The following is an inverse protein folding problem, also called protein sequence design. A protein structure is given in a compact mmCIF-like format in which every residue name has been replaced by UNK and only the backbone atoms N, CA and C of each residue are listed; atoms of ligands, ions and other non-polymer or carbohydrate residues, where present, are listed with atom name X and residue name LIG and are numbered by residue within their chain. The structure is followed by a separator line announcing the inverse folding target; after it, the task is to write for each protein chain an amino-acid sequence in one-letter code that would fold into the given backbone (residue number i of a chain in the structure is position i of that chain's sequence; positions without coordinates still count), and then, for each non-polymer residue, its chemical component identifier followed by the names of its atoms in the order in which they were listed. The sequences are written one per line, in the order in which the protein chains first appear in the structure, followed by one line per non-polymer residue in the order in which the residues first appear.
data_IF_659956393325
#
_entry.id   IF_659956393325
#
_cell.length_a   1.000
_cell.length_b   1.000
_cell.length_c   1.000
_cell.angle_alpha   90.00
_cell.angle_beta   90.00
_cell.angle_gamma   90.00
#
_symmetry.space_group_name_H-M   'P 1'
#
loop_
_entity.id
_entity.type
_entity.pdbx_description
1 polymer ?
#
# COMPACT_ATOMS: atom_id res chain seq x y z
N UNK A 1 -7.46 -4.73 -15.93
CA UNK A 1 -6.86 -2.50 -16.23
C UNK A 1 -6.81 -1.98 -15.36
N UNK A 2 -7.68 -1.24 -14.50
CA UNK A 2 -7.62 -0.41 -13.13
C UNK A 2 -6.99 -0.92 -12.16
N UNK A 3 -7.30 -2.25 -11.99
CA UNK A 3 -6.48 -2.74 -10.61
C UNK A 3 -5.01 -2.93 -10.75
N UNK A 4 -4.85 -2.82 -11.97
CA UNK A 4 -3.13 -3.06 -12.61
C UNK A 4 -2.54 -1.59 -12.61
N UNK A 5 -3.23 -0.95 -12.91
CA UNK A 5 -2.61 0.78 -13.17
C UNK A 5 -2.74 1.04 -11.88
N UNK A 6 -3.85 0.97 -10.59
CA UNK A 6 -3.81 1.16 -9.24
C UNK A 6 -2.84 0.73 -8.44
N UNK A 7 -2.67 -0.70 -9.12
CA UNK A 7 -1.31 -0.97 -8.25
C UNK A 7 0.20 -0.01 -8.58
N UNK A 8 0.36 -0.26 -10.24
CA UNK A 8 1.52 0.83 -11.11
C UNK A 8 1.46 1.53 -10.13
N UNK A 9 0.22 3.04 -10.05
CA UNK A 9 0.31 4.50 -9.47
C UNK A 9 0.76 3.77 -7.92
N UNK A 10 0.25 3.17 -6.91
CA UNK A 10 0.67 3.10 -5.63
C UNK A 10 1.99 2.49 -5.59
N UNK A 11 2.78 1.85 -6.38
CA UNK A 11 4.60 1.34 -6.35
C UNK A 11 4.88 2.89 -6.57
N UNK A 12 4.57 3.67 -7.64
CA UNK A 12 5.16 4.71 -7.87
C UNK A 12 5.41 6.10 -6.68
N UNK A 13 3.67 5.94 -6.08
CA UNK A 13 3.92 7.13 -5.14
C UNK A 13 4.73 6.63 -3.45
N UNK A 14 4.18 5.05 -3.56
CA UNK A 14 4.94 4.70 -2.34
C UNK A 14 6.12 4.06 -2.15
N UNK A 15 6.40 3.60 -3.26
CA UNK A 15 7.90 3.18 -3.36
C UNK A 15 8.90 4.15 -2.84
N UNK A 16 9.97 3.83 -1.75
CA UNK A 16 10.73 4.68 -1.62
C UNK A 16 12.05 4.88 -2.44
N UNK A 17 12.39 3.90 -3.32
CA UNK A 17 13.48 3.66 -3.84
C UNK A 17 13.06 3.64 -5.56
N UNK A 18 12.09 4.86 -5.94
CA UNK A 18 11.83 4.76 -7.59
C UNK A 18 12.87 4.97 -8.22
N UNK A 19 14.43 5.44 -7.79
CA UNK A 19 15.38 5.28 -8.38
C UNK A 19 15.96 4.74 -7.69
N UNK A 20 16.49 3.46 -8.13
CA UNK A 20 17.90 2.69 -7.43
C UNK A 20 19.07 2.97 -9.07
N UNK A 21 19.97 3.29 -8.29
CA UNK A 21 20.96 3.80 -9.29
C UNK A 21 20.78 4.78 -10.62
N UNK A 22 20.11 5.20 -11.21
CA UNK A 22 19.39 6.40 -11.24
C UNK A 22 18.55 5.87 -12.34
N UNK A 23 18.10 4.72 -12.40
CA UNK A 23 16.65 3.97 -13.15
C UNK A 23 15.47 3.75 -12.34
N UNK A 24 14.34 3.52 -13.14
CA UNK A 24 12.73 3.33 -12.23
C UNK A 24 12.87 1.99 -11.57
N UNK A 25 12.44 1.87 -10.73
CA UNK A 25 12.63 0.27 -10.06
C UNK A 25 11.42 -0.67 -10.69
N UNK A 26 10.14 0.11 -11.57
CA UNK A 26 9.69 -0.49 -12.10
C UNK A 26 8.83 -0.24 -13.53
N UNK A 27 9.49 -0.66 -14.80
CA UNK A 27 9.28 0.01 -15.90
C UNK A 27 7.53 -0.42 -16.27
N UNK A 28 7.09 0.42 -17.20
CA UNK A 28 5.69 0.05 -17.99
C UNK A 28 5.74 -1.31 -18.29
N UNK A 29 6.83 -1.90 -18.87
CA UNK A 29 7.34 -3.05 -19.81
C UNK A 29 6.98 -4.10 -18.94
N UNK A 30 7.46 -4.34 -17.57
CA UNK A 30 6.91 -4.86 -16.77
C UNK A 30 5.74 -5.27 -16.48
N UNK A 31 5.28 -4.21 -16.43
CA UNK A 31 3.57 -4.08 -15.69
C UNK A 31 3.08 -4.98 -16.99
N UNK A 32 3.01 -4.48 -17.98
CA UNK A 32 2.40 -5.15 -18.73
C UNK A 32 2.37 -6.73 -19.38
N UNK A 33 3.73 -7.08 -18.87
CA UNK A 33 4.36 -8.41 -18.45
C UNK A 33 3.31 -9.58 -17.90
N UNK A 34 2.97 -8.56 -16.59
CA UNK A 34 1.76 -8.66 -15.01
C UNK A 34 0.72 -9.19 -15.77
N UNK A 35 0.18 -8.57 -17.08
CA UNK A 35 -1.03 -8.62 -17.60
C UNK A 35 -0.78 -9.84 -18.44
N UNK A 36 0.28 -10.39 -19.00
CA UNK A 36 0.21 -11.55 -20.12
C UNK A 36 0.13 -10.78 -20.98
N UNK A 37 0.33 -9.32 -21.29
CA UNK A 37 0.41 -9.37 -22.66
C UNK A 37 -0.94 -8.42 -22.77
N UNK A 38 -2.23 -8.90 -22.07
CA UNK A 38 -3.98 -8.55 -22.25
C UNK A 38 -3.78 -6.91 -22.57
N UNK A 39 -2.83 -6.06 -21.91
CA UNK A 39 -3.34 -4.63 -22.03
C UNK A 39 -1.42 -4.20 -22.59
N UNK A 40 -1.72 -2.68 -23.19
CA UNK A 40 -0.70 -2.51 -23.79
C UNK A 40 -0.16 -1.10 -22.89
N UNK A 41 1.02 -0.96 -23.17
CA UNK A 41 1.16 0.17 -22.02
C UNK A 41 0.54 1.59 -22.08
N UNK A 42 0.10 1.61 -23.71
CA UNK A 42 -0.93 2.66 -23.89
C UNK A 42 -2.03 3.14 -23.22
N UNK A 43 -2.64 1.59 -22.94
CA UNK A 43 -4.07 1.41 -22.16
C UNK A 43 -3.91 1.55 -20.93
N UNK A 44 -2.42 1.44 -20.56
CA UNK A 44 -1.78 1.23 -18.68
C UNK A 44 -1.88 2.97 -18.71
N UNK A 45 -1.27 3.99 -19.29
CA UNK A 45 -0.92 5.21 -19.35
C UNK A 45 -2.06 6.00 -19.56
N UNK A 46 -3.48 5.43 -20.65
CA UNK A 46 -4.61 5.67 -20.85
C UNK A 46 -5.30 6.15 -19.43
N UNK A 47 -5.60 4.88 -19.03
CA UNK A 47 -6.25 4.68 -17.63
C UNK A 47 -5.68 5.58 -16.30
N UNK A 48 -4.19 5.25 -16.37
CA UNK A 48 -3.75 6.39 -15.20
C UNK A 48 -4.14 7.64 -15.34
N UNK A 49 -3.83 8.49 -16.64
CA UNK A 49 -4.86 9.70 -16.68
C UNK A 49 -5.64 9.51 -16.44
N UNK A 50 -7.08 9.14 -17.05
CA UNK A 50 -8.02 8.91 -16.74
C UNK A 50 -8.75 8.78 -14.85
N UNK A 51 -7.65 7.62 -14.32
CA UNK A 51 -7.33 7.56 -12.80
C UNK A 51 -7.06 9.33 -11.96
N UNK A 52 -6.05 9.63 -12.55
CA UNK A 52 -5.29 11.08 -12.04
C UNK A 52 -6.46 11.99 -11.82
N UNK A 53 -7.10 12.08 -13.26
CA UNK A 53 -8.04 13.50 -13.47
C UNK A 53 -9.56 12.77 -12.69
N UNK A 54 -10.10 11.24 -12.36
CA UNK A 54 -10.83 11.10 -11.58
C UNK A 54 -11.31 11.53 -10.38
N UNK A 55 -9.76 11.19 -9.66
CA UNK A 55 -9.84 11.56 -8.17
C UNK A 55 -9.19 12.74 -8.21
N UNK A 56 -9.43 13.60 -8.76
CA UNK A 56 -8.84 15.03 -8.82
C UNK A 56 -6.72 15.06 -8.33
N UNK A 57 -5.96 14.09 -8.38
CA UNK A 57 -4.74 14.26 -8.04
C UNK A 57 -5.04 13.67 -6.56
N UNK A 58 -5.78 13.22 -5.96
CA UNK A 58 -5.93 12.66 -4.23
C UNK A 58 -5.48 11.53 -4.28
N UNK A 59 -3.92 11.19 -4.17
CA UNK A 59 -3.52 9.86 -4.91
C UNK A 59 -2.67 9.11 -3.29
N UNK A 60 -2.76 10.15 -2.49
CA UNK A 60 -2.04 9.89 -1.27
C UNK A 60 -3.06 9.54 0.09
N UNK A 61 -4.23 8.98 -0.05
CA UNK A 61 -4.99 8.65 1.23
C UNK A 61 -4.20 8.27 2.29
N UNK A 62 -4.74 8.36 3.59
CA UNK A 62 -4.47 7.38 4.61
C UNK A 62 -5.23 6.25 4.99
N UNK A 63 -4.17 5.41 4.68
CA UNK A 63 -4.41 4.03 4.68
C UNK A 63 -4.40 3.43 6.40
N UNK A 64 -4.57 2.33 6.65
CA UNK A 64 -4.71 1.77 7.98
C UNK A 64 -3.15 1.66 8.37
N UNK A 65 -2.24 1.16 7.90
CA UNK A 65 -0.97 1.27 7.64
C UNK A 65 -0.23 2.20 8.17
N UNK A 66 -0.68 3.13 7.83
CA UNK A 66 -0.19 4.29 8.48
C UNK A 66 -0.14 4.49 9.64
N UNK A 67 -1.50 3.76 10.18
CA UNK A 67 -1.66 4.38 11.83
C UNK A 67 -0.68 3.26 12.40
N UNK A 68 -0.75 2.33 12.36
CA UNK A 68 -0.01 1.16 12.64
C UNK A 68 1.56 1.41 12.77
N UNK A 69 2.01 2.17 11.38
CA UNK A 69 3.12 2.92 11.43
C UNK A 69 3.51 3.31 12.49
N UNK A 70 2.65 4.59 13.22
CA UNK A 70 2.42 5.27 14.22
C UNK A 70 2.49 4.87 15.36
N UNK A 71 1.66 3.65 15.72
CA UNK A 71 1.05 3.24 16.92
C UNK A 71 2.71 2.29 17.00
N UNK A 72 3.18 1.45 16.32
CA UNK A 72 4.20 0.48 16.91
C UNK A 72 5.56 1.24 17.41
N UNK A 73 5.84 2.38 17.47
CA UNK A 73 7.15 3.00 18.39
C UNK A 73 6.50 3.18 19.82
N UNK A 74 5.46 3.38 19.99
CA UNK A 74 4.81 3.70 21.37
C UNK A 74 4.61 2.23 22.13
N UNK A 75 4.64 1.05 21.49
CA UNK A 75 4.85 -0.23 21.94
C UNK A 75 6.17 -0.69 22.11
N UNK A 76 6.76 -0.14 21.65
CA UNK A 76 8.84 -0.28 21.37
C UNK A 76 9.19 0.21 23.17
N UNK A 77 8.41 1.39 23.20
CA UNK A 77 8.94 2.44 24.41
C UNK A 77 8.64 1.73 25.88
N UNK A 78 7.85 0.47 25.95
CA UNK A 78 7.38 -0.36 27.00
C UNK A 78 7.84 -1.20 27.40
N UNK A 79 9.39 -1.09 27.33
CA UNK A 79 10.65 -2.55 27.42
C UNK A 79 10.85 -2.93 28.26
N UNK A 80 10.34 -2.67 29.72
CA UNK A 80 10.34 -3.55 30.61
C UNK A 80 8.95 -5.02 30.88
N UNK A 81 7.92 -4.59 29.89
CA UNK A 81 6.78 -5.64 30.20
C UNK A 81 6.58 -6.33 28.63
N UNK A 82 7.17 -6.24 27.61
CA UNK A 82 7.12 -7.26 26.73
C UNK A 82 7.97 -7.77 25.95
N UNK A 83 9.48 -9.00 25.81
CA UNK A 83 10.26 -9.44 25.28
C UNK A 83 10.03 -8.74 23.87
N UNK A 84 10.94 -8.82 23.09
CA UNK A 84 10.95 -8.32 22.01
C UNK A 84 10.40 -9.54 20.58
N UNK A 85 10.90 -10.72 21.16
CA UNK A 85 9.87 -11.57 19.93
C UNK A 85 8.47 -11.30 20.43
N UNK A 86 7.93 -11.09 21.57
CA UNK A 86 6.63 -10.49 21.44
C UNK A 86 6.12 -9.39 20.72
N UNK A 87 7.03 -8.38 21.14
CA UNK A 87 6.56 -7.16 19.94
C UNK A 87 6.36 -7.61 18.57
N UNK A 88 7.75 -8.12 18.07
CA UNK A 88 7.74 -8.14 16.96
C UNK A 88 6.56 -9.24 16.18
N UNK A 89 6.10 -10.36 17.13
CA UNK A 89 4.88 -11.17 16.52
C UNK A 89 3.58 -10.00 16.62
N UNK A 90 3.12 -9.43 17.86
CA UNK A 90 2.51 -8.37 17.73
C UNK A 90 2.49 -7.58 16.19
N UNK A 91 3.61 -6.98 15.89
CA UNK A 91 3.84 -5.87 14.52
C UNK A 91 3.20 -6.57 13.17
N UNK A 92 3.71 -8.07 13.26
CA UNK A 92 3.65 -8.44 12.25
C UNK A 92 1.98 -9.28 11.98
N UNK A 93 1.23 -9.94 13.09
CA UNK A 93 0.29 -9.81 13.19
C UNK A 93 -0.72 -8.76 12.45
N UNK A 94 -0.69 -7.67 13.03
CA UNK A 94 -1.24 -6.32 13.36
C UNK A 94 -1.12 -5.93 11.64
N UNK A 95 0.14 -6.14 11.63
CA UNK A 95 0.42 -5.71 9.30
C UNK A 95 -0.19 -7.13 8.26
N UNK A 96 -0.82 -7.94 8.96
CA UNK A 96 -1.02 -8.80 8.78
C UNK A 96 -2.80 -8.99 8.50
N UNK A 97 -3.38 -8.55 9.36
CA UNK A 97 -4.91 -7.99 9.94
C UNK A 97 -5.21 -7.37 9.25
N UNK A 98 -4.17 -5.81 8.99
CA UNK A 98 -4.35 -4.87 8.09
C UNK A 98 -4.53 -5.43 6.54
N UNK A 99 -3.37 -6.45 6.11
CA UNK A 99 -3.46 -6.49 5.20
C UNK A 99 -5.08 -7.20 4.28
N UNK A 100 -5.50 -8.03 5.42
CA UNK A 100 -6.58 -8.75 5.06
C UNK A 100 -7.90 -7.91 5.06
N UNK A 101 -8.45 -6.96 6.06
CA UNK A 101 -8.69 -6.31 5.76
C UNK A 101 -9.43 -5.33 4.63
N UNK A 102 -8.03 -4.74 3.86
CA UNK A 102 -8.27 -3.88 2.68
C UNK A 102 -8.69 -5.36 1.30
N UNK A 103 -8.92 -6.39 1.27
CA UNK A 103 -9.21 -7.21 0.74
C UNK A 103 -10.73 -7.83 1.00
N UNK A 104 -11.42 -7.43 1.57
CA UNK A 104 -12.86 -7.37 2.13
C UNK A 104 -13.43 -5.64 2.28
N UNK A 105 -14.51 -6.26 1.02
CA UNK A 105 -15.30 -5.11 0.76
C UNK A 105 -15.84 -3.88 2.44
N UNK A 106 -16.91 -4.79 3.10
CA UNK A 106 -16.77 -3.82 4.37
C UNK A 106 -16.15 -2.99 4.97
N UNK A 107 -14.27 -3.32 5.03
CA UNK A 107 -14.26 -2.42 5.41
C UNK A 107 -13.91 -0.94 4.71
N UNK A 108 -14.22 -0.77 3.55
CA UNK A 108 -14.18 0.12 2.64
C UNK A 108 -14.95 1.54 2.96
N UNK A 109 -15.76 1.14 4.39
CA UNK A 109 -16.68 1.87 4.55
C UNK A 109 -16.43 2.64 6.54
N UNK A 110 -15.07 1.66 6.22
CA UNK A 110 -14.31 1.71 8.07
C UNK A 110 -13.68 3.08 7.89
N UNK A 111 -13.49 3.72 9.43
CA UNK A 111 -12.07 4.76 9.29
C UNK A 111 -10.96 3.43 9.32
N UNK A 112 -9.60 4.26 8.48
CA UNK A 112 -8.64 3.68 8.15
C UNK A 112 -8.10 3.00 9.78
N UNK A 113 -7.75 4.41 10.51
CA UNK A 113 -7.35 4.61 12.32
C UNK A 113 -8.04 3.19 12.65
N UNK A 114 -9.39 3.16 13.09
CA UNK A 114 -10.36 2.27 13.64
C UNK A 114 -10.07 1.07 13.38
N UNK A 115 -9.88 0.60 12.24
CA UNK A 115 -8.75 -0.86 11.62
C UNK A 115 -7.40 -1.10 12.14
N UNK A 116 -6.80 0.27 12.06
CA UNK A 116 -5.55 -0.12 12.55
C UNK A 116 -5.41 -0.21 13.87
N UNK A 117 -6.22 -0.32 14.96
CA UNK A 117 -6.07 0.29 15.88
C UNK A 117 -6.87 -0.75 17.06
N UNK A 118 -7.57 -1.85 15.93
CA UNK A 118 -8.40 -2.90 16.10
C UNK A 118 -7.51 -4.12 15.44
N UNK A 119 -6.74 -3.89 14.77
CA UNK A 119 -5.81 -4.86 14.20
C UNK A 119 -4.41 -5.08 15.23
#
# INVERSE_FOLDING_TARGET
LAMLTSLYMAIKIHSSNIYKNGRPTIFITEVVNWSNNEFTARDICNMESSMLSTLDYYMNPPVAQHYLDIITPLIDDDDDLITPLVKQHIITISNWLCEISATDSFFTSIQPSSVAYAA
#
